data_IF_200222585622
#
_entry.id   IF_200222585622
#
_cell.length_a   1.000
_cell.length_b   1.000
_cell.length_c   1.000
_cell.angle_alpha   90.00
_cell.angle_beta   90.00
_cell.angle_gamma   90.00
#
_symmetry.space_group_name_H-M   'P 1'
#
loop_
_entity.id
_entity.type
_entity.pdbx_description
1 polymer ?
#
# COMPACT_ATOMS: atom_id res chain seq x y z
N UNK A 1 5.61 4.97 -26.76
CA UNK A 1 4.78 4.38 -25.40
C UNK A 1 4.58 2.84 -25.94
N UNK A 2 4.52 2.06 -25.80
CA UNK A 2 4.89 0.19 -26.37
C UNK A 2 3.33 0.01 -25.47
N UNK A 3 2.23 -0.30 -26.28
CA UNK A 3 0.90 -1.10 -25.90
C UNK A 3 0.62 -2.13 -26.73
N UNK A 4 -0.15 -2.81 -26.05
CA UNK A 4 -0.88 -3.85 -26.70
C UNK A 4 -1.80 -3.99 -28.15
N UNK A 5 -2.05 -5.14 -29.00
CA UNK A 5 -2.50 -5.01 -30.04
C UNK A 5 -4.25 -4.60 -30.19
N UNK A 6 -4.90 -4.61 -28.69
CA UNK A 6 -5.92 -4.19 -28.83
C UNK A 6 -6.05 -2.53 -28.34
N UNK A 7 -5.52 -1.70 -28.51
CA UNK A 7 -5.44 -0.47 -28.08
C UNK A 7 -6.09 0.17 -29.49
N UNK A 8 -6.00 -0.42 -30.53
CA UNK A 8 -6.67 -0.25 -31.80
C UNK A 8 -8.18 -1.45 -31.52
N UNK A 9 -8.98 -1.31 -31.19
CA UNK A 9 -10.05 -1.88 -30.23
C UNK A 9 -11.05 -1.08 -30.52
N UNK A 10 -11.99 -0.95 -31.13
CA UNK A 10 -13.35 -0.12 -31.13
C UNK A 10 -14.03 -0.23 -30.21
N UNK A 11 -14.48 1.15 -29.22
CA UNK A 11 -14.81 1.17 -28.38
C UNK A 11 -16.30 2.15 -28.54
N UNK A 12 -17.39 2.31 -27.93
CA UNK A 12 -18.32 3.48 -28.04
C UNK A 12 -18.29 3.99 -26.91
N UNK A 13 -17.46 4.62 -26.45
CA UNK A 13 -17.43 5.23 -24.92
C UNK A 13 -18.60 6.29 -24.54
N UNK A 14 -19.46 6.78 -23.41
CA UNK A 14 -20.84 7.32 -22.73
C UNK A 14 -20.09 7.92 -21.70
N UNK A 15 -20.58 9.03 -21.71
CA UNK A 15 -20.28 9.91 -20.69
C UNK A 15 -21.35 9.45 -19.42
N UNK A 16 -20.54 9.63 -18.16
CA UNK A 16 -21.14 9.09 -17.29
C UNK A 16 -22.86 9.60 -17.04
N UNK A 17 -22.74 10.87 -17.53
CA UNK A 17 -24.20 11.96 -16.93
C UNK A 17 -25.32 11.64 -17.94
N UNK A 18 -24.73 10.62 -19.05
CA UNK A 18 -25.73 9.99 -20.09
C UNK A 18 -25.98 8.50 -19.73
N UNK A 19 -25.10 8.05 -19.14
CA UNK A 19 -25.63 6.85 -18.19
C UNK A 19 -26.43 6.95 -17.34
N UNK A 20 -26.18 7.93 -16.11
CA UNK A 20 -27.60 8.31 -15.13
C UNK A 20 -28.26 8.48 -15.89
N UNK A 21 -29.07 9.27 -17.25
CA UNK A 21 -30.16 9.89 -18.14
C UNK A 21 -30.78 8.49 -17.94
N UNK A 22 -29.80 7.43 -18.85
CA UNK A 22 -30.46 6.34 -19.43
C UNK A 22 -30.92 5.49 -18.48
N UNK A 23 -30.45 5.45 -17.15
CA UNK A 23 -31.27 4.70 -15.83
C UNK A 23 -32.51 5.58 -15.65
N UNK A 24 -32.23 6.69 -15.22
CA UNK A 24 -33.71 7.48 -14.84
C UNK A 24 -35.12 7.34 -15.70
N UNK A 25 -34.36 8.02 -17.13
CA UNK A 25 -35.32 7.14 -18.40
C UNK A 25 -36.08 5.99 -18.28
N UNK A 26 -35.02 5.08 -18.04
CA UNK A 26 -35.47 3.74 -18.14
C UNK A 26 -37.08 3.24 -17.08
N UNK A 27 -37.05 4.41 -16.22
CA UNK A 27 -38.30 4.08 -15.13
C UNK A 27 -39.67 4.79 -15.54
N UNK A 28 -39.42 5.88 -16.46
CA UNK A 28 -40.95 6.05 -16.92
C UNK A 28 -40.93 5.40 -18.47
N UNK A 29 -40.28 4.72 -18.82
CA UNK A 29 -40.37 3.99 -20.15
C UNK A 29 -40.54 2.40 -19.85
N UNK A 30 -41.89 2.19 -20.30
CA UNK A 30 -42.19 0.63 -19.99
C UNK A 30 -42.05 -0.21 -21.11
N UNK A 31 -41.91 0.48 -22.12
CA UNK A 31 -41.15 -0.55 -23.29
C UNK A 31 -39.85 -1.16 -22.89
N UNK A 32 -39.27 -0.67 -22.07
CA UNK A 32 -37.70 -0.91 -21.70
C UNK A 32 -37.94 -1.78 -21.09
N UNK A 33 -38.86 -2.37 -20.38
CA UNK A 33 -39.01 -3.40 -19.09
C UNK A 33 -38.98 -4.80 -19.54
N UNK A 34 -37.99 -5.84 -19.31
CA UNK A 34 -37.46 -6.79 -19.89
C UNK A 34 -36.51 -7.37 -20.85
N UNK A 35 -36.09 -6.06 -21.17
CA UNK A 35 -34.74 -5.52 -22.35
C UNK A 35 -33.85 -5.64 -21.84
N UNK A 36 -32.55 -6.30 -23.12
CA UNK A 36 -31.34 -5.78 -22.82
C UNK A 36 -31.51 -4.28 -23.78
N UNK A 37 -30.68 -3.11 -23.47
CA UNK A 37 -30.72 -2.15 -24.43
C UNK A 37 -28.83 -1.82 -24.51
N UNK A 38 -28.30 -1.72 -25.65
CA UNK A 38 -27.40 -1.26 -25.78
C UNK A 38 -27.01 0.51 -25.27
N UNK A 39 -26.41 1.12 -24.91
CA UNK A 39 -25.90 2.23 -24.53
C UNK A 39 -24.53 2.32 -25.20
N UNK A 40 -24.51 4.07 -25.94
CA UNK A 40 -23.46 4.63 -26.23
C UNK A 40 -23.72 6.10 -26.31
N UNK A 41 -22.26 6.71 -26.35
CA UNK A 41 -22.04 7.52 -27.23
C UNK A 41 -22.46 8.08 -28.56
N UNK A 42 -22.02 9.46 -28.91
CA UNK A 42 -22.43 9.23 -30.58
C UNK A 42 -20.95 8.86 -31.31
N UNK A 43 -19.80 9.05 -30.49
CA UNK A 43 -18.48 8.12 -31.09
C UNK A 43 -17.94 7.39 -30.99
N UNK A 44 -17.72 6.82 -31.89
CA UNK A 44 -16.84 5.54 -31.93
C UNK A 44 -15.39 5.38 -32.56
N UNK A 45 -14.57 5.12 -31.30
CA UNK A 45 -12.91 5.56 -31.38
C UNK A 45 -12.34 4.42 -30.97
N UNK A 46 -11.24 4.55 -31.02
CA UNK A 46 -10.26 3.40 -30.23
C UNK A 46 -9.42 3.58 -29.18
N UNK A 47 -9.13 3.11 -28.36
CA UNK A 47 -8.22 3.30 -27.53
C UNK A 47 -7.06 4.37 -27.33
N UNK A 48 -6.47 4.34 -28.53
CA UNK A 48 -5.15 5.21 -28.68
C UNK A 48 -5.86 6.89 -29.04
N UNK A 49 -6.76 6.50 -30.02
CA UNK A 49 -7.39 7.88 -29.63
C UNK A 49 -7.96 8.47 -28.74
N UNK A 50 -8.72 7.70 -28.04
CA UNK A 50 -9.32 8.55 -26.53
C UNK A 50 -7.83 8.92 -25.66
N UNK A 51 -6.63 8.32 -25.72
CA UNK A 51 -5.54 8.46 -25.47
C UNK A 51 -5.17 9.56 -25.32
N UNK A 52 -4.95 10.01 -26.70
CA UNK A 52 -4.47 10.97 -27.32
C UNK A 52 -5.46 12.29 -26.99
N UNK A 53 -6.45 11.96 -27.15
CA UNK A 53 -7.32 12.97 -26.86
C UNK A 53 -7.30 13.55 -25.43
N UNK A 54 -7.39 12.70 -24.34
CA UNK A 54 -6.88 12.92 -22.84
C UNK A 54 -5.72 13.78 -22.61
N UNK A 55 -4.77 13.24 -23.64
CA UNK A 55 -3.14 13.53 -23.34
C UNK A 55 -3.16 15.52 -23.39
N UNK A 56 -3.77 15.62 -24.60
CA UNK A 56 -4.30 17.14 -25.22
C UNK A 56 -5.00 17.59 -24.31
N UNK A 57 -6.21 17.37 -23.76
CA UNK A 57 -6.84 18.07 -22.83
C UNK A 57 -6.03 18.61 -21.25
N UNK A 58 -5.17 17.42 -21.10
CA UNK A 58 -4.35 17.24 -19.98
C UNK A 58 -2.84 17.98 -20.30
N UNK A 59 -3.04 18.79 -21.37
CA UNK A 59 -1.55 20.02 -22.03
C UNK A 59 -0.96 18.73 -22.08
N UNK A 60 -0.43 17.62 -22.28
CA UNK A 60 0.91 16.61 -22.49
C UNK A 60 1.18 16.21 -23.53
N UNK A 61 2.39 16.38 -23.29
CA UNK A 61 3.32 16.22 -25.08
C UNK A 61 3.07 14.88 -25.71
N UNK A 62 2.73 15.05 -26.67
CA UNK A 62 2.00 14.04 -27.74
C UNK A 62 2.89 12.68 -27.58
N UNK A 63 1.97 11.51 -26.91
CA UNK A 63 2.79 10.31 -27.27
C UNK A 63 2.91 9.55 -28.38
N UNK A 64 3.66 8.73 -28.31
CA UNK A 64 4.56 8.10 -29.83
C UNK A 64 3.94 6.88 -29.12
N UNK A 65 2.36 6.18 -30.04
CA UNK A 65 2.13 4.67 -29.33
C UNK A 65 2.46 3.51 -30.93
N UNK A 66 3.65 2.52 -30.39
CA UNK A 66 3.81 1.36 -30.94
C UNK A 66 3.26 -0.20 -30.22
N UNK A 67 2.13 -0.27 -31.27
CA UNK A 67 0.87 -1.48 -31.12
C UNK A 67 2.21 -2.43 -31.15
N UNK A 68 2.40 -3.64 -29.99
CA UNK A 68 3.35 -4.52 -30.43
C UNK A 68 2.04 -5.65 -30.46
N UNK A 69 2.61 -6.97 -31.42
CA UNK A 69 1.53 -7.62 -31.62
C UNK A 69 1.83 -9.09 -30.32
N UNK A 70 3.01 -9.19 -29.91
CA UNK A 70 3.54 -10.15 -28.69
C UNK A 70 2.55 -9.83 -27.58
N UNK A 71 2.59 -8.91 -27.00
CA UNK A 71 1.80 -8.43 -25.87
C UNK A 71 0.35 -9.21 -25.50
N UNK A 72 0.18 -10.37 -25.35
CA UNK A 72 -0.89 -11.19 -24.98
C UNK A 72 -2.15 -10.65 -23.84
N UNK A 73 -3.40 -10.42 -23.19
CA UNK A 73 -3.94 -9.71 -22.28
C UNK A 73 -3.23 -10.60 -20.87
N UNK A 74 -2.79 -11.87 -20.78
CA UNK A 74 -2.33 -11.60 -19.61
C UNK A 74 -0.82 -11.26 -19.33
N UNK A 75 0.11 -11.00 -21.06
CA UNK A 75 1.66 -10.18 -20.82
C UNK A 75 1.25 -8.56 -20.26
N UNK A 76 0.19 -8.56 -20.59
CA UNK A 76 -0.37 -6.62 -20.84
C UNK A 76 -0.60 -6.68 -19.36
N UNK A 77 -1.86 -7.86 -18.88
CA UNK A 77 -1.67 -7.37 -17.13
C UNK A 77 -0.43 -7.54 -16.22
N UNK A 78 -0.08 -8.30 -16.56
CA UNK A 78 1.84 -8.65 -15.67
C UNK A 78 2.13 -7.02 -15.97
N UNK A 79 2.38 -6.57 -17.21
CA UNK A 79 3.36 -5.04 -17.75
C UNK A 79 2.45 -4.32 -16.86
N UNK A 80 1.01 -4.28 -16.22
CA UNK A 80 0.03 -3.17 -15.81
C UNK A 80 0.37 -3.55 -14.40
N UNK A 81 0.49 -4.20 -14.00
CA UNK A 81 1.10 -4.69 -12.72
C UNK A 81 2.35 -4.49 -12.18
N UNK A 82 3.04 -4.11 -13.20
CA UNK A 82 4.75 -3.62 -13.14
C UNK A 82 4.77 -2.23 -13.32
N UNK A 83 4.22 -1.48 -14.25
CA UNK A 83 4.12 -0.17 -14.28
C UNK A 83 3.32 0.73 -13.00
N UNK A 84 1.90 -0.14 -13.16
CA UNK A 84 1.12 0.63 -12.25
C UNK A 84 0.95 0.28 -11.03
N UNK A 85 0.27 0.83 -9.66
CA UNK A 85 0.32 0.04 -8.77
C UNK A 85 -1.30 -0.81 -8.74
N UNK A 86 -1.85 -0.69 -9.83
CA UNK A 86 -3.24 -2.04 -9.63
C UNK A 86 -2.32 -2.92 -9.93
N UNK A 87 -3.57 -3.76 -8.89
CA UNK A 87 -3.52 -4.65 -8.97
C UNK A 87 -3.93 -5.73 -9.97
N UNK A 88 -3.34 -7.46 -10.22
CA UNK A 88 -3.31 -7.71 -11.28
C UNK A 88 -4.69 -8.43 -11.30
N UNK A 89 -5.42 -9.11 -10.41
CA UNK A 89 -6.53 -9.49 -9.81
C UNK A 89 -7.58 -8.22 -10.37
N UNK A 90 -7.23 -7.15 -10.56
CA UNK A 90 -8.59 -5.96 -11.36
C UNK A 90 -7.88 -5.89 -12.87
N UNK A 91 -6.54 -5.59 -12.97
CA UNK A 91 -5.52 -5.64 -14.15
C UNK A 91 -6.36 -6.19 -15.44
N UNK A 92 -6.01 -7.93 -15.24
CA UNK A 92 -6.30 -8.83 -15.89
C UNK A 92 -7.43 -8.80 -16.76
N UNK A 93 -8.83 -9.02 -15.77
CA UNK A 93 -10.09 -9.09 -16.28
C UNK A 93 -10.24 -7.71 -17.43
N UNK A 94 -10.37 -6.66 -16.85
CA UNK A 94 -10.01 -5.21 -17.61
C UNK A 94 -9.25 -5.40 -19.09
N UNK A 95 -8.18 -5.58 -18.99
CA UNK A 95 -7.36 -6.12 -20.07
C UNK A 95 -7.63 -7.16 -21.09
N UNK A 96 -8.25 -7.85 -20.53
CA UNK A 96 -9.31 -8.83 -21.45
C UNK A 96 -10.52 -8.05 -21.62
N UNK A 97 -11.00 -7.61 -21.44
CA UNK A 97 -12.18 -6.97 -22.06
C UNK A 97 -12.08 -5.81 -22.87
N UNK A 98 -10.85 -5.36 -22.92
CA UNK A 98 -10.54 -4.41 -24.19
C UNK A 98 -10.47 -5.05 -25.45
N UNK A 99 -10.38 -6.36 -25.91
CA UNK A 99 -10.24 -6.84 -26.62
C UNK A 99 -11.41 -7.18 -27.63
N UNK A 100 -12.17 -6.84 -26.99
CA UNK A 100 -13.83 -7.05 -27.41
C UNK A 100 -14.17 -5.73 -28.10
N UNK A 101 -14.98 -5.55 -29.41
CA UNK A 101 -15.60 -4.33 -29.90
C UNK A 101 -16.35 -4.01 -28.57
N UNK A 102 -16.67 -3.11 -28.31
CA UNK A 102 -17.88 -2.56 -27.80
C UNK A 102 -18.32 -1.22 -28.25
N UNK A 103 -19.27 -1.24 -28.82
CA UNK A 103 -20.40 -1.17 -29.59
C UNK A 103 -21.61 -1.27 -29.73
N UNK A 104 -22.52 -0.62 -30.20
CA UNK A 104 -23.93 -0.66 -30.03
C UNK A 104 -24.14 -1.48 -31.18
N UNK A 105 -24.98 -2.67 -31.11
CA UNK A 105 -25.57 -3.45 -32.07
C UNK A 105 -26.97 -2.56 -32.99
N UNK A 106 -27.32 -1.61 -32.32
CA UNK A 106 -28.34 -1.39 -32.68
C UNK A 106 -28.84 0.17 -32.17
N UNK A 107 -29.91 0.87 -32.29
CA UNK A 107 -30.36 2.45 -31.82
C UNK A 107 -31.67 2.07 -30.70
N UNK A 108 -31.81 0.93 -30.33
CA UNK A 108 -33.19 0.83 -29.63
C UNK A 108 -33.32 1.61 -28.31
N UNK A 109 -31.91 1.88 -27.37
CA UNK A 109 -31.62 2.58 -26.37
C UNK A 109 -32.28 3.79 -27.18
N UNK A 110 -31.64 4.76 -27.74
CA UNK A 110 -31.84 6.50 -27.97
C UNK A 110 -33.04 6.21 -28.84
N UNK A 111 -33.84 5.22 -29.27
CA UNK A 111 -35.28 5.67 -30.08
C UNK A 111 -36.29 5.24 -28.71
N UNK A 112 -36.13 4.55 -27.73
CA UNK A 112 -36.94 4.42 -26.62
C UNK A 112 -36.54 5.64 -25.58
N UNK A 113 -35.54 6.31 -25.76
CA UNK A 113 -34.90 7.31 -24.58
C UNK A 113 -34.37 8.35 -25.14
N UNK A 114 -34.99 8.89 -26.47
CA UNK A 114 -34.24 10.27 -26.49
C UNK A 114 -33.62 11.20 -26.10
N UNK A 115 -32.57 11.74 -26.46
CA UNK A 115 -31.44 12.36 -25.70
C UNK A 115 -30.24 12.46 -26.31
N UNK A 116 -29.73 14.29 -26.11
CA UNK A 116 -28.25 14.22 -26.57
C UNK A 116 -27.42 13.96 -25.62
N UNK A 117 -26.32 12.95 -26.52
CA UNK A 117 -25.17 12.22 -25.28
C UNK A 117 -24.30 12.87 -25.73
N UNK A 118 -23.53 13.33 -24.93
CA UNK A 118 -21.98 14.12 -24.67
C UNK A 118 -20.76 12.80 -26.18
N UNK A 119 -20.56 13.51 -26.54
CA UNK A 119 -18.99 13.25 -27.38
C UNK A 119 -17.99 13.22 -26.76
N UNK A 120 -17.15 12.23 -26.93
CA UNK A 120 -15.63 12.33 -26.10
C UNK A 120 -14.74 13.48 -25.43
N UNK A 121 -14.64 14.69 -26.53
CA UNK A 121 -13.55 15.88 -25.98
C UNK A 121 -14.85 16.52 -24.93
N UNK A 122 -15.81 16.95 -25.02
CA UNK A 122 -17.37 17.27 -24.20
C UNK A 122 -17.15 16.50 -22.67
N UNK A 123 -17.32 14.95 -22.85
CA UNK A 123 -17.41 14.08 -21.48
C UNK A 123 -15.92 14.58 -20.90
N UNK A 124 -14.84 14.35 -21.36
CA UNK A 124 -13.54 14.86 -20.73
C UNK A 124 -13.37 16.08 -19.85
N UNK A 125 -13.67 17.04 -20.71
CA UNK A 125 -13.91 18.32 -20.56
C UNK A 125 -15.20 18.59 -18.97
N UNK A 126 -16.01 18.19 -18.68
CA UNK A 126 -16.88 17.85 -17.76
C UNK A 126 -16.44 17.20 -16.56
N UNK A 127 -15.57 15.74 -16.66
CA UNK A 127 -14.89 15.26 -16.07
C UNK A 127 -13.73 15.86 -15.41
N UNK A 128 -13.01 16.09 -16.32
CA UNK A 128 -11.45 17.06 -15.86
C UNK A 128 -12.35 18.40 -15.20
N UNK A 129 -12.99 19.27 -15.64
CA UNK A 129 -13.51 20.57 -15.10
C UNK A 129 -13.95 20.06 -13.10
N UNK A 130 -14.87 18.94 -13.43
CA UNK A 130 -15.04 18.72 -11.44
C UNK A 130 -13.74 18.10 -11.14
N UNK A 131 -12.90 17.35 -11.61
CA UNK A 131 -12.09 17.54 -10.33
C UNK A 131 -11.20 18.43 -9.88
N UNK A 132 -11.37 19.36 -11.34
CA UNK A 132 -10.37 21.01 -10.94
C UNK A 132 -11.02 21.97 -10.00
N UNK A 133 -12.88 21.80 -10.20
CA UNK A 133 -13.39 22.39 -8.88
C UNK A 133 -13.50 22.43 -7.58
N UNK A 134 -12.62 20.81 -7.47
CA UNK A 134 -13.12 20.01 -6.25
C UNK A 134 -14.66 19.77 -6.21
N UNK A 135 -15.13 19.71 -6.89
CA UNK A 135 -17.08 19.20 -6.94
C UNK A 135 -17.01 17.58 -6.61
N UNK A 136 -15.82 16.69 -6.44
CA UNK A 136 -15.83 15.24 -5.95
C UNK A 136 -15.81 15.15 -4.68
N UNK A 137 -16.58 14.72 -4.21
CA UNK A 137 -16.81 13.94 -3.11
C UNK A 137 -16.21 12.85 -2.26
N UNK A 138 -15.58 12.51 -3.09
CA UNK A 138 -14.57 11.10 -3.27
C UNK A 138 -13.93 11.13 -3.71
N UNK A 139 -12.18 10.99 -3.29
CA UNK A 139 -11.14 10.39 -4.11
C UNK A 139 -10.84 9.34 -4.10
N UNK A 140 -11.01 8.11 -4.53
CA UNK A 140 -10.32 6.67 -4.55
C UNK A 140 -9.20 6.55 -4.60
N UNK A 141 -8.69 6.97 -6.18
CA UNK A 141 -7.82 6.76 -6.80
C UNK A 141 -6.23 7.29 -6.04
N UNK A 142 -6.09 8.17 -5.13
CA UNK A 142 -5.52 8.26 -4.49
C UNK A 142 -5.33 7.82 -2.88
N UNK A 143 -6.30 7.37 -2.22
CA UNK A 143 -6.43 6.42 -1.58
C UNK A 143 -5.50 5.06 -0.90
N UNK A 144 -5.07 5.28 -0.24
CA UNK A 144 -3.79 3.98 0.27
C UNK A 144 -5.02 3.16 1.53
N UNK A 145 -4.88 1.66 1.04
CA UNK A 145 -5.29 0.68 1.76
C UNK A 145 -5.66 0.66 3.43
N UNK A 146 -6.88 0.91 3.75
CA UNK A 146 -7.68 0.92 5.20
C UNK A 146 -7.40 -0.31 5.98
N UNK A 147 -7.23 -0.55 7.17
CA UNK A 147 -7.83 -1.36 8.37
C UNK A 147 -9.45 -1.99 7.63
N UNK A 148 -9.62 -2.95 7.00
CA UNK A 148 -10.87 -3.66 6.77
C UNK A 148 -11.39 -3.49 5.30
N UNK A 149 -10.59 -2.68 4.59
CA UNK A 149 -10.08 -2.93 2.52
C UNK A 149 -10.40 -4.24 2.24
N UNK A 150 -10.96 -4.55 0.97
CA UNK A 150 -10.12 -5.89 0.60
C UNK A 150 -9.05 -5.85 0.17
N UNK A 151 -8.25 -7.11 -0.34
CA UNK A 151 -7.43 -7.21 -0.71
C UNK A 151 -6.85 -6.78 -1.68
N UNK A 152 -7.44 -6.21 -2.49
CA UNK A 152 -7.50 -5.77 -3.87
C UNK A 152 -7.45 -4.09 -4.08
N UNK A 153 -7.82 -3.68 -2.60
CA UNK A 153 -7.81 -1.89 -2.52
C UNK A 153 -6.44 -1.61 -2.26
N UNK A 154 -6.15 -0.19 -2.52
CA UNK A 154 -5.24 0.69 -2.23
C UNK A 154 -3.64 0.36 -3.11
N UNK A 155 -4.00 -0.49 -4.10
CA UNK A 155 -2.63 -0.80 -5.50
C UNK A 155 -1.99 -1.62 -4.39
N UNK A 156 -1.25 -2.22 -5.34
CA UNK A 156 -0.34 -3.31 -5.08
C UNK A 156 0.75 -2.71 -4.12
N UNK A 157 0.40 -3.46 -3.00
CA UNK A 157 1.18 -3.48 -1.32
C UNK A 157 2.23 -4.64 -1.64
N UNK A 158 3.33 -4.89 -1.43
CA UNK A 158 4.45 -5.74 -1.29
C UNK A 158 4.48 -6.05 0.66
N UNK A 159 3.73 -7.08 1.20
CA UNK A 159 3.87 -7.62 2.21
C UNK A 159 5.24 -8.80 2.58
N UNK A 160 5.59 -8.80 3.40
CA UNK A 160 6.41 -9.75 4.46
C UNK A 160 6.34 -10.35 5.53
N UNK A 161 5.52 -10.74 6.30
CA UNK A 161 5.05 -11.10 7.95
C UNK A 161 5.68 -12.47 8.07
N UNK A 162 5.90 -12.00 9.86
CA UNK A 162 6.52 -12.95 10.29
C UNK A 162 6.30 -13.21 11.60
N UNK A 163 5.82 -14.53 12.28
CA UNK A 163 5.03 -14.79 13.56
C UNK A 163 6.07 -15.51 14.40
N UNK A 164 5.80 -15.20 15.46
CA UNK A 164 6.96 -16.00 16.86
C UNK A 164 6.05 -15.89 18.19
N UNK A 165 6.34 -17.04 18.44
CA UNK A 165 5.74 -16.93 19.70
C UNK A 165 6.68 -16.63 21.08
N UNK A 166 6.62 -15.90 21.75
CA UNK A 166 7.83 -15.51 22.77
C UNK A 166 7.28 -15.98 24.41
N UNK A 167 7.82 -16.47 25.02
CA UNK A 167 7.80 -16.81 26.32
C UNK A 167 8.07 -15.18 27.76
N UNK A 168 7.15 -15.05 27.57
CA UNK A 168 7.30 -13.28 28.15
C UNK A 168 6.20 -12.92 28.64
N UNK A 169 5.56 -12.43 29.76
CA UNK A 169 4.43 -11.23 29.41
C UNK A 169 4.03 -10.46 28.32
N UNK A 170 3.03 -9.92 27.64
CA UNK A 170 2.80 -8.87 26.49
C UNK A 170 3.59 -7.62 26.95
N UNK A 171 3.53 -7.15 28.74
CA UNK A 171 3.92 -6.07 28.69
C UNK A 171 5.28 -5.97 28.69
N UNK A 172 6.11 -7.37 29.04
CA UNK A 172 7.67 -7.52 28.96
C UNK A 172 7.91 -7.80 27.09
N UNK A 173 7.12 -7.97 26.32
CA UNK A 173 7.97 -8.51 24.72
C UNK A 173 7.18 -6.88 24.12
N UNK A 174 5.97 -5.98 24.90
CA UNK A 174 6.14 -4.71 24.06
C UNK A 174 7.15 -3.78 24.30
N UNK A 175 7.19 -3.47 25.93
CA UNK A 175 8.49 -2.91 26.35
C UNK A 175 10.00 -3.34 25.20
N UNK A 176 10.16 -4.49 25.44
CA UNK A 176 10.92 -4.77 24.16
C UNK A 176 11.28 -4.24 23.38
N UNK A 177 9.62 -4.54 22.26
CA UNK A 177 9.95 -3.98 20.84
C UNK A 177 9.72 -1.84 21.12
N UNK A 178 9.05 -1.63 21.48
CA UNK A 178 9.12 -0.34 22.18
C UNK A 178 10.66 0.13 22.22
N UNK A 179 11.62 -0.52 22.79
CA UNK A 179 13.16 -0.21 22.54
C UNK A 179 13.94 -0.25 21.75
N UNK A 180 13.18 -0.48 20.46
CA UNK A 180 14.02 -0.30 18.89
C UNK A 180 14.55 0.95 18.62
N UNK A 181 15.82 0.91 17.65
CA UNK A 181 16.27 1.62 17.27
C UNK A 181 17.13 2.30 18.70
N UNK A 182 18.41 3.36 17.98
CA UNK A 182 19.09 4.40 18.75
C UNK A 182 20.31 3.17 19.54
N UNK A 183 20.56 3.12 20.14
CA UNK A 183 22.51 2.46 21.02
C UNK A 183 21.51 1.16 21.10
N UNK A 184 20.16 0.79 21.26
CA UNK A 184 19.84 -0.86 21.30
C UNK A 184 19.71 -1.35 19.92
N UNK A 185 19.55 -0.93 18.72
CA UNK A 185 19.84 -1.16 17.40
C UNK A 185 18.13 -2.00 17.12
N UNK A 186 18.55 -3.38 16.17
CA UNK A 186 17.88 -3.97 15.72
C UNK A 186 17.33 -4.99 16.03
N UNK A 187 17.81 -5.95 17.29
CA UNK A 187 18.12 -7.15 17.82
C UNK A 187 18.83 -8.34 17.08
N UNK A 188 19.30 -7.16 15.96
CA UNK A 188 20.31 -8.64 15.09
C UNK A 188 20.70 -7.64 13.68
N UNK A 189 21.85 -8.05 12.71
CA UNK A 189 22.25 -7.87 12.04
C UNK A 189 22.74 -6.71 11.47
N UNK A 190 22.99 -5.74 13.01
CA UNK A 190 23.57 -4.34 13.39
C UNK A 190 24.26 -3.48 11.78
N UNK A 191 25.07 -4.39 11.30
CA UNK A 191 25.71 -4.42 9.91
C UNK A 191 25.31 -3.79 9.44
N UNK A 192 24.05 -4.76 8.99
CA UNK A 192 23.10 -4.38 7.38
C UNK A 192 22.47 -3.14 7.80
N UNK A 193 22.35 -2.60 8.85
CA UNK A 193 21.19 -1.92 9.02
C UNK A 193 21.95 -0.69 9.33
N UNK A 194 23.28 -0.36 9.88
CA UNK A 194 24.45 -0.07 9.29
C UNK A 194 24.51 0.80 7.55
N UNK A 195 25.18 -0.36 7.15
CA UNK A 195 25.23 -0.34 5.84
C UNK A 195 24.33 0.31 4.75
N UNK A 196 23.01 -0.01 5.87
CA UNK A 196 21.46 0.57 5.12
C UNK A 196 21.28 2.13 5.31
N UNK A 197 21.83 2.67 6.36
CA UNK A 197 21.96 4.06 6.81
C UNK A 197 22.99 4.52 5.79
N UNK A 198 24.04 4.11 5.90
CA UNK A 198 25.21 4.57 5.16
C UNK A 198 24.84 5.07 3.34
N UNK A 199 23.95 3.96 2.94
CA UNK A 199 23.48 4.36 1.79
C UNK A 199 22.48 5.00 1.62
N UNK A 200 21.52 5.33 2.49
CA UNK A 200 20.29 6.61 2.99
C UNK A 200 20.81 7.44 2.98
N UNK A 201 21.74 7.73 3.69
CA UNK A 201 22.93 9.23 3.68
C UNK A 201 23.14 9.60 2.25
N UNK A 202 24.41 8.72 1.56
CA UNK A 202 24.80 8.77 0.08
C UNK A 202 23.85 9.42 -0.67
N UNK A 203 22.47 8.76 -0.53
CA UNK A 203 21.43 9.58 -1.48
C UNK A 203 20.36 10.82 -0.95
N UNK A 204 21.52 11.12 0.29
CA UNK A 204 20.69 12.69 0.85
C UNK A 204 19.52 11.91 2.11
N UNK A 205 19.45 10.60 2.65
CA UNK A 205 18.27 10.69 3.59
C UNK A 205 19.10 11.00 5.06
N UNK A 206 18.13 10.43 5.98
CA UNK A 206 18.49 10.56 7.23
C UNK A 206 19.19 9.69 8.05
N UNK A 207 19.35 8.80 7.23
CA UNK A 207 20.10 7.33 7.82
C UNK A 207 19.81 7.30 8.85
N UNK A 208 21.00 6.63 9.71
CA UNK A 208 20.83 6.70 11.17
C UNK A 208 20.88 8.25 12.14
N UNK A 209 21.45 8.84 11.69
CA UNK A 209 21.78 10.11 12.28
C UNK A 209 21.06 11.03 13.50
N UNK A 210 19.59 10.48 13.58
CA UNK A 210 17.77 10.97 13.88
C UNK A 210 18.50 10.73 15.75
N UNK A 211 18.67 9.07 15.78
CA UNK A 211 18.79 8.33 16.63
C UNK A 211 17.44 8.16 17.62
N UNK A 212 17.84 8.15 19.07
CA UNK A 212 16.33 7.89 19.96
C UNK A 212 16.32 9.24 20.72
N UNK A 213 14.97 9.56 21.01
CA UNK A 213 15.18 10.43 22.38
C UNK A 213 15.33 9.86 23.52
N UNK A 214 14.19 8.69 24.06
CA UNK A 214 14.40 7.74 25.12
C UNK A 214 14.82 6.26 25.10
N UNK A 215 15.30 5.88 26.22
CA UNK A 215 16.42 4.66 25.56
C UNK A 215 14.69 3.77 25.50
N UNK A 216 13.87 3.72 26.40
CA UNK A 216 12.68 2.44 26.44
C UNK A 216 11.71 2.83 26.06
N UNK A 217 11.40 3.98 25.50
CA UNK A 217 9.67 5.09 25.39
C UNK A 217 9.90 5.62 24.30
N UNK A 218 8.56 5.40 23.77
CA UNK A 218 8.76 5.84 21.86
C UNK A 218 6.99 6.37 22.62
N UNK A 219 7.00 7.60 21.60
CA UNK A 219 4.98 8.10 21.33
C UNK A 219 5.08 8.46 20.01
N UNK A 220 3.67 8.55 20.00
CA UNK A 220 3.40 8.63 18.55
C UNK A 220 4.46 10.04 17.50
N UNK A 221 4.05 10.04 16.51
CA UNK A 221 4.96 11.23 15.70
C UNK A 221 6.90 11.14 15.91
N UNK A 222 6.74 10.16 16.95
CA UNK A 222 8.74 10.17 17.04
C UNK A 222 9.44 9.93 16.37
N UNK A 223 10.60 10.40 15.81
CA UNK A 223 11.47 9.60 14.72
C UNK A 223 12.44 9.11 15.48
N UNK A 224 12.54 7.51 15.28
CA UNK A 224 13.71 6.87 15.77
C UNK A 224 14.46 6.43 14.66
N UNK A 225 15.69 6.95 14.40
CA UNK A 225 16.69 6.58 13.26
C UNK A 225 16.07 7.16 11.95
N UNK A 226 15.29 6.37 11.23
CA UNK A 226 15.14 6.28 9.92
C UNK A 226 13.69 6.17 9.93
N UNK A 227 12.82 5.91 11.34
CA UNK A 227 11.45 5.66 11.28
C UNK A 227 10.62 6.96 12.14
N UNK A 228 9.48 6.82 11.74
CA UNK A 228 8.76 7.59 12.39
C UNK A 228 7.96 6.94 12.83
N UNK A 229 7.19 7.26 14.26
CA UNK A 229 6.35 6.25 14.71
C UNK A 229 4.27 6.82 14.53
N UNK A 230 3.97 5.81 13.48
CA UNK A 230 2.35 6.30 13.24
C UNK A 230 1.82 5.96 13.80
N UNK A 231 1.73 4.67 14.82
CA UNK A 231 0.65 4.10 15.55
C UNK A 231 1.36 3.37 16.81
N UNK A 232 1.23 4.03 17.89
CA UNK A 232 1.25 3.33 19.14
C UNK A 232 0.00 2.96 19.78
N UNK A 233 -0.27 1.56 19.79
CA UNK A 233 -1.29 1.04 20.63
C UNK A 233 -0.60 0.45 22.24
N UNK A 234 -0.64 0.66 23.66
CA UNK A 234 0.26 0.09 24.08
C UNK A 234 -0.55 -1.07 24.87
N UNK A 235 1.22 -2.35 24.73
CA UNK A 235 0.61 -3.49 25.14
C UNK A 235 -0.45 -4.44 23.35
N UNK A 236 -0.16 -3.76 22.67
CA UNK A 236 -1.02 -4.39 21.41
C UNK A 236 -0.33 -4.53 20.09
N UNK A 237 0.39 -2.36 20.53
CA UNK A 237 0.42 -2.28 18.71
C UNK A 237 1.56 -1.33 18.12
N UNK A 238 2.67 -1.48 17.49
CA UNK A 238 3.76 -0.85 17.17
C UNK A 238 3.87 -0.37 15.71
N UNK A 239 3.62 0.75 15.01
CA UNK A 239 3.73 0.97 13.98
C UNK A 239 4.82 2.04 13.18
N UNK A 240 5.62 1.66 12.32
CA UNK A 240 7.00 2.74 11.77
C UNK A 240 6.55 2.52 10.76
N UNK A 241 7.21 4.05 10.35
CA UNK A 241 6.89 4.69 8.79
C UNK A 241 8.27 4.65 8.39
N UNK A 242 9.29 4.51 7.52
CA UNK A 242 10.16 4.59 6.93
C UNK A 242 9.96 6.25 6.55
N UNK A 243 10.67 6.92 7.12
CA UNK A 243 11.23 8.52 6.19
C UNK A 243 12.65 8.35 5.64
N UNK A 244 13.37 7.11 5.46
CA UNK A 244 14.56 7.43 4.48
C UNK A 244 14.19 7.42 2.88
N UNK A 245 15.16 7.61 1.64
CA UNK A 245 14.92 7.79 0.78
C UNK A 245 14.11 6.77 -0.04
N UNK A 246 13.32 5.94 -0.45
CA UNK A 246 12.70 4.74 -1.35
C UNK A 246 12.63 5.06 -2.17
N UNK A 247 12.05 4.22 -3.34
CA UNK A 247 11.74 4.19 -4.35
C UNK A 247 9.77 3.84 -4.22
N UNK A 248 9.63 4.33 -3.04
CA UNK A 248 8.43 3.69 -2.41
C UNK A 248 7.36 4.49 -1.09
N UNK A 249 6.75 3.63 -0.39
CA UNK A 249 6.79 3.89 1.06
C UNK A 249 6.60 2.50 1.59
N UNK A 250 7.41 2.76 2.89
CA UNK A 250 7.70 1.47 3.60
C UNK A 250 7.59 1.65 4.72
N UNK A 251 6.80 0.95 5.48
CA UNK A 251 6.24 0.61 6.94
C UNK A 251 6.30 -1.15 7.40
N UNK A 252 6.91 -0.43 9.16
CA UNK A 252 6.76 -1.91 9.61
C UNK A 252 6.35 -1.60 10.85
N UNK A 253 5.13 -3.16 11.07
CA UNK A 253 4.11 -3.56 12.41
C UNK A 253 3.85 -4.05 13.50
N UNK A 254 4.14 -4.10 14.34
CA UNK A 254 4.53 -4.85 15.25
C UNK A 254 3.33 -5.48 16.00
N UNK A 255 2.40 -6.35 15.96
CA UNK A 255 1.24 -6.35 16.86
C UNK A 255 1.47 -7.85 17.49
N UNK A 256 1.50 -7.48 18.96
CA UNK A 256 1.22 -8.54 19.58
C UNK A 256 0.11 -8.91 20.46
N UNK A 257 0.13 -9.94 20.98
CA UNK A 257 -1.69 -10.83 21.03
C UNK A 257 -1.09 -11.70 22.74
N UNK A 258 -1.81 -11.91 23.55
CA UNK A 258 -1.71 -12.46 24.28
C UNK A 258 -2.53 -13.90 24.36
N UNK A 259 -1.71 -15.06 24.18
CA UNK A 259 -1.70 -16.06 24.33
C UNK A 259 -1.71 -16.88 26.22
N UNK A 260 -1.59 -17.14 26.62
CA UNK A 260 -1.51 -16.66 28.57
C UNK A 260 -0.98 -15.89 28.91
N UNK A 261 -0.64 -15.69 30.13
CA UNK A 261 0.11 -14.73 31.12
C UNK A 261 1.44 -14.87 31.09
N UNK A 262 1.93 -15.74 30.54
CA UNK A 262 3.50 -15.74 30.16
C UNK A 262 3.97 -15.91 28.41
N UNK A 263 2.86 -16.25 27.83
CA UNK A 263 3.13 -16.39 26.30
C UNK A 263 2.31 -15.74 25.46
N UNK A 264 3.21 -14.66 24.80
CA UNK A 264 2.65 -13.54 23.97
C UNK A 264 3.32 -13.83 22.17
N UNK A 265 2.45 -13.40 21.47
CA UNK A 265 2.68 -14.09 19.75
C UNK A 265 3.15 -11.96 19.49
N UNK A 266 3.63 -12.37 18.62
CA UNK A 266 4.37 -11.75 17.83
C UNK A 266 4.00 -11.54 16.49
N UNK A 267 3.49 -10.53 16.24
CA UNK A 267 3.62 -10.99 14.53
C UNK A 267 3.79 -9.18 14.12
N UNK A 268 4.80 -9.78 13.08
CA UNK A 268 5.87 -8.71 12.28
C UNK A 268 5.27 -8.47 10.97
N UNK A 269 4.93 -7.68 10.54
CA UNK A 269 4.65 -7.04 8.74
C UNK A 269 5.23 -6.10 8.46
N UNK A 270 6.19 -5.91 7.43
CA UNK A 270 6.86 -5.41 6.55
C UNK A 270 5.87 -5.14 5.86
N UNK A 271 5.47 -3.75 5.22
CA UNK A 271 4.45 -3.32 3.67
C UNK A 271 5.60 -2.59 2.86
N UNK A 272 4.81 -2.28 1.87
CA UNK A 272 6.40 -1.92 0.83
C UNK A 272 5.02 -1.47 -0.38
N UNK A 273 5.11 -0.20 -0.44
CA UNK A 273 3.97 0.18 -1.60
C UNK A 273 5.02 1.02 -2.60
N UNK A 274 4.91 0.28 -3.77
CA UNK A 274 6.20 0.71 -4.91
C UNK A 274 6.14 1.71 -5.81
N UNK A 275 6.59 3.12 -5.83
CA UNK A 275 6.83 3.74 -6.77
C UNK A 275 7.19 3.55 -8.10
N UNK A 276 6.38 3.16 -9.23
CA UNK A 276 6.97 2.76 -10.50
C UNK A 276 7.94 1.10 -10.40
N UNK A 277 8.10 1.16 -11.15
CA UNK A 277 9.15 -0.24 -11.91
C UNK A 277 10.48 -0.34 -10.78
N UNK A 278 11.28 0.95 -10.09
CA UNK A 278 12.44 1.26 -8.99
C UNK A 278 11.97 0.55 -8.13
N UNK A 279 10.84 1.20 -7.64
CA UNK A 279 10.11 0.54 -6.69
C UNK A 279 10.22 -1.23 -6.24
N UNK A 280 9.56 -1.29 -7.61
CA UNK A 280 9.32 -3.06 -7.64
C UNK A 280 10.75 -3.67 -7.78
N UNK A 281 11.76 -3.66 -8.54
CA UNK A 281 12.62 -3.71 -8.51
C UNK A 281 13.88 -4.14 -7.22
N UNK A 282 13.85 -2.74 -6.83
CA UNK A 282 14.01 -2.28 -5.12
C UNK A 282 13.72 -3.41 -4.19
N UNK A 283 12.18 -3.85 -4.45
CA UNK A 283 11.64 -4.81 -3.09
C UNK A 283 12.11 -6.34 -3.47
N UNK A 284 12.12 -6.34 -4.84
CA UNK A 284 13.25 -8.24 -5.18
C UNK A 284 14.43 -8.36 -5.09
N UNK A 285 14.69 -7.18 -4.78
CA UNK A 285 16.42 -7.05 -4.34
C UNK A 285 16.83 -6.98 -3.03
N UNK A 286 15.52 -6.05 -1.69
CA UNK A 286 15.56 -6.61 -0.46
C UNK A 286 14.86 -7.66 0.27
N UNK A 287 14.42 -8.25 -0.39
CA UNK A 287 14.06 -9.60 -0.13
C UNK A 287 14.46 -10.38 0.03
N UNK A 288 15.81 -11.12 -0.56
CA UNK A 288 16.52 -12.07 0.82
C UNK A 288 16.96 -12.00 1.77
N UNK A 289 17.28 -10.38 2.00
CA UNK A 289 17.70 -9.76 3.10
C UNK A 289 16.72 -9.73 4.54
N UNK A 290 15.64 -9.45 4.01
CA UNK A 290 14.51 -9.61 4.49
C UNK A 290 14.25 -10.87 5.12
N UNK A 291 14.59 -12.16 4.09
CA UNK A 291 14.41 -13.43 4.74
C UNK A 291 15.35 -14.02 5.95
N UNK A 292 16.56 -13.39 5.91
CA UNK A 292 17.42 -13.49 7.02
C UNK A 292 17.20 -12.63 8.36
N UNK A 293 17.35 -11.42 7.82
CA UNK A 293 16.98 -9.93 9.21
C UNK A 293 15.82 -10.27 9.87
N UNK A 294 14.37 -10.48 9.10
CA UNK A 294 13.07 -10.52 10.27
C UNK A 294 13.79 -11.81 11.40
N UNK A 295 14.03 -13.08 10.83
CA UNK A 295 13.85 -14.23 11.95
C UNK A 295 14.68 -13.92 12.98
N UNK A 296 15.87 -12.89 12.53
CA UNK A 296 16.59 -12.68 13.75
C UNK A 296 16.57 -11.37 14.56
N UNK A 297 15.69 -10.59 14.18
CA UNK A 297 14.92 -9.64 14.91
C UNK A 297 14.17 -10.21 15.94
N UNK A 298 13.56 -11.33 15.42
CA UNK A 298 12.27 -12.07 16.18
C UNK A 298 12.57 -12.75 17.32
N UNK A 299 14.38 -13.81 16.72
CA UNK A 299 14.86 -14.35 17.77
C UNK A 299 15.72 -13.71 18.95
N UNK A 300 15.97 -12.12 18.39
CA UNK A 300 16.57 -11.23 19.21
C UNK A 300 15.98 -10.97 20.37
N UNK A 301 14.63 -10.32 20.02
CA UNK A 301 13.29 -9.91 20.82
C UNK A 301 13.19 -11.18 22.02
N UNK A 302 13.17 -12.14 21.23
CA UNK A 302 13.31 -13.47 22.41
C UNK A 302 13.86 -13.45 23.25
N UNK A 303 15.21 -13.74 23.04
CA UNK A 303 16.16 -13.59 24.03
C UNK A 303 16.59 -12.37 24.90
N UNK A 304 15.91 -11.27 24.06
CA UNK A 304 16.41 -10.24 25.45
C UNK A 304 14.85 -10.69 26.38
N UNK A 305 13.67 -10.84 25.90
CA UNK A 305 13.29 -11.15 27.11
C UNK A 305 13.31 -12.27 27.84
N UNK A 306 13.38 -13.74 27.16
CA UNK A 306 14.39 -14.45 28.41
C UNK A 306 15.18 -14.11 29.56
N UNK A 307 16.38 -13.41 29.20
CA UNK A 307 17.60 -13.36 29.83
C UNK A 307 16.56 -12.13 30.76
N UNK A 308 15.81 -11.01 30.55
CA UNK A 308 15.27 -10.39 31.65
C UNK A 308 14.63 -11.17 32.59
N UNK A 309 14.42 -12.44 32.13
CA UNK A 309 13.47 -13.10 33.04
C UNK A 309 14.24 -14.32 33.72
N UNK A 310 15.07 -14.29 33.78
CA UNK A 310 16.37 -14.99 33.79
C UNK A 310 17.03 -14.07 35.13
N UNK A 311 17.15 -12.94 34.70
CA UNK A 311 17.84 -11.91 35.98
C UNK A 311 17.06 -11.74 37.04
N UNK A 312 15.56 -11.36 37.15
CA UNK A 312 14.59 -11.01 37.90
C UNK A 312 14.04 -12.18 38.86
N UNK A 313 14.33 -13.83 38.25
CA UNK A 313 14.57 -14.87 39.06
C UNK A 313 15.66 -15.03 40.01
N UNK A 314 16.94 -15.15 39.35
CA UNK A 314 18.24 -14.33 40.05
C UNK A 314 18.06 -13.62 41.17
N UNK A 315 17.72 -12.84 41.43
CA UNK A 315 17.59 -11.53 41.87
C UNK A 315 16.59 -11.92 43.06
N UNK A 316 15.29 -12.64 43.16
CA UNK A 316 14.36 -13.25 44.25
C UNK A 316 14.68 -14.04 44.59
N UNK A 317 16.12 -14.77 44.08
CA UNK A 317 16.59 -16.10 44.93
C UNK A 317 17.58 -15.41 45.99
N UNK A 318 17.95 -14.95 45.54
CA UNK A 318 19.30 -13.95 46.59
C UNK A 318 18.39 -13.79 48.08
N UNK A 319 18.12 -14.42 48.60
CA UNK A 319 18.08 -14.25 50.54
C UNK A 319 18.14 -13.12 51.24
N UNK A 320 17.37 -12.21 51.63
CA UNK A 320 17.84 -10.82 52.03
C UNK A 320 18.60 -11.23 53.62
N UNK A 321 20.25 -10.99 53.24
CA UNK A 321 21.22 -11.25 54.18
C UNK A 321 21.15 -9.67 54.85
N UNK A 322 20.57 -9.64 56.30
CA UNK A 322 20.81 -8.95 57.30
C UNK A 322 21.61 -7.24 57.03
N UNK A 323 20.62 -6.56 57.09
CA UNK A 323 20.46 -4.89 57.33
C UNK A 323 21.25 -5.13 59.01
N UNK A 324 22.46 -5.23 59.30
CA UNK A 324 23.18 -4.72 59.94
C UNK A 324 23.10 -3.02 60.65
N UNK A 325 21.98 -3.23 61.85
CA UNK A 325 21.93 -1.20 62.25
C UNK A 325 23.74 -1.25 62.60
N UNK A 326 23.83 0.31 62.08
CA UNK A 326 25.09 0.38 62.71
C UNK A 326 24.73 1.47 64.02
N UNK A 327 25.27 1.22 64.82
CA UNK A 327 24.58 2.83 66.42
C UNK A 327 25.22 3.70 65.85
N UNK A 328 24.15 4.80 66.26
CA UNK A 328 24.97 6.04 66.37
C UNK A 328 26.59 6.58 66.89
N UNK A 329 27.23 6.96 66.12
CA UNK A 329 28.62 7.40 66.90
C UNK A 329 28.19 8.93 68.16
N UNK A 330 29.02 8.34 69.19
CA UNK A 330 28.67 9.51 70.09
C UNK A 330 29.51 10.51 69.48
#
# INVERSE_FOLDING_TARGET
>A
MVTPKWVKTETQPIAIRDVLRYLVDCLDVDETKGRTLDIGGPDIEDFQSIMQVMAKKLKLRRRIIFPVPVLTPRLSSLWIGLVTPVSNRIARPLAEGLRNRTVCRNDDAVRLMPGECLGIEPAIDAALGRIQRGEIETRWSTAGKMPGDPDWAGGAAFTDRREAVIQGSIERVFAEIRSIGGSKGYWGAGFLWQLRGWMDQAIGGPGLRRGRRHPRELHFGEAVDFWRVTKLIVNERLTLRAEMKLPGEAELDFHVSRQSEEITEVVMTARFRPKGLLGIAYWYAVMPMHGLIFPMMLRGIAKNVESISDSENTETNLKPEEYAVIPPRK
#
